data_IF_519088386777
#
_entry.id   IF_519088386777
#
_cell.length_a   1.000
_cell.length_b   1.000
_cell.length_c   1.000
_cell.angle_alpha   90.00
_cell.angle_beta   90.00
_cell.angle_gamma   90.00
#
_symmetry.space_group_name_H-M   'P 1'
#
loop_
_entity.id
_entity.type
_entity.pdbx_description
1 polymer ?
#
# COMPACT_ATOMS: atom_id res chain seq x y z
N UNK A 1 21.66 21.81 0.22
CA UNK A 1 20.64 21.48 -0.25
C UNK A 1 20.90 20.12 -0.83
N UNK A 2 21.02 18.48 -0.66
CA UNK A 2 20.86 17.87 -1.29
C UNK A 2 19.76 17.07 -2.09
N UNK A 3 18.96 17.68 -3.03
CA UNK A 3 17.58 17.02 -3.50
C UNK A 3 17.79 15.61 -3.98
N UNK A 4 17.24 14.80 -3.57
CA UNK A 4 16.95 13.29 -3.86
C UNK A 4 15.68 12.83 -4.76
N UNK A 5 15.80 11.87 -5.37
CA UNK A 5 14.43 11.68 -6.43
C UNK A 5 14.35 10.20 -5.82
N UNK A 6 12.99 9.53 -5.08
CA UNK A 6 12.95 8.29 -4.65
C UNK A 6 11.98 7.98 -5.07
N UNK A 7 12.13 6.95 -6.19
CA UNK A 7 11.25 6.22 -6.89
C UNK A 7 10.64 4.76 -6.25
N UNK A 8 9.34 4.94 -6.18
CA UNK A 8 8.49 4.10 -5.32
C UNK A 8 7.88 2.85 -6.05
N UNK A 9 8.20 1.64 -6.60
CA UNK A 9 7.48 0.78 -7.22
C UNK A 9 7.10 -0.39 -6.84
N UNK A 10 5.17 -0.64 -7.20
CA UNK A 10 4.46 -1.64 -6.58
C UNK A 10 3.62 -2.25 -7.41
N UNK A 11 3.73 -3.77 -7.92
CA UNK A 11 2.74 -4.28 -8.83
C UNK A 11 1.47 -4.50 -8.00
N UNK A 12 0.98 -3.75 -6.93
CA UNK A 12 -0.02 -3.98 -6.37
C UNK A 12 -0.42 -1.99 -5.89
N UNK A 13 -1.22 -1.62 -4.75
CA UNK A 13 -1.76 -0.50 -4.26
C UNK A 13 0.00 0.29 -3.90
N UNK A 14 1.01 -0.26 -3.42
CA UNK A 14 2.41 0.58 -3.07
C UNK A 14 1.57 1.05 -1.63
N UNK A 15 1.14 0.97 -0.92
CA UNK A 15 1.03 1.38 0.65
C UNK A 15 1.82 1.15 1.47
N UNK A 16 2.20 -0.22 1.61
CA UNK A 16 3.41 -0.64 2.54
C UNK A 16 4.87 -0.05 1.78
N UNK A 17 5.00 0.24 0.85
CA UNK A 17 5.99 0.70 -0.11
C UNK A 17 6.34 2.37 0.68
N UNK A 18 5.10 3.00 0.49
CA UNK A 18 5.00 4.59 1.12
C UNK A 18 4.77 4.46 2.60
N UNK A 19 4.56 3.45 3.58
CA UNK A 19 4.86 3.45 4.49
C UNK A 19 6.34 3.10 5.24
N UNK A 20 7.23 2.47 4.45
CA UNK A 20 8.52 2.23 4.82
C UNK A 20 9.39 3.06 4.44
N UNK A 21 8.82 4.27 3.43
CA UNK A 21 9.55 5.42 2.58
C UNK A 21 9.27 6.26 3.99
N UNK A 22 8.35 6.38 4.12
CA UNK A 22 7.98 7.63 5.36
C UNK A 22 8.59 7.17 6.52
N UNK A 23 8.82 5.88 7.17
CA UNK A 23 9.63 6.21 8.29
C UNK A 23 10.89 6.13 8.00
N UNK A 24 11.57 5.50 7.04
CA UNK A 24 12.80 5.90 6.56
C UNK A 24 13.42 7.18 6.92
N UNK A 25 12.50 8.03 5.50
CA UNK A 25 12.99 9.25 5.61
C UNK A 25 12.77 10.03 7.05
N UNK A 26 11.89 9.50 7.95
CA UNK A 26 12.05 10.08 9.27
C UNK A 26 13.46 9.99 9.76
N UNK A 27 14.18 9.66 9.86
CA UNK A 27 15.35 9.66 10.25
C UNK A 27 16.13 10.68 9.60
N UNK A 28 16.23 11.72 8.95
CA UNK A 28 16.74 12.15 7.85
C UNK A 28 16.37 13.66 7.84
N UNK A 29 16.87 15.01 8.93
CA UNK A 29 16.37 16.27 9.25
C UNK A 29 16.28 16.84 7.86
N UNK A 30 17.31 17.12 7.59
CA UNK A 30 17.51 18.18 6.04
C UNK A 30 17.93 17.69 4.41
N UNK A 31 16.72 16.96 4.35
CA UNK A 31 17.09 16.29 2.82
C UNK A 31 15.71 16.59 2.02
N UNK A 32 15.74 17.30 1.03
CA UNK A 32 14.55 17.69 -0.49
C UNK A 32 14.54 16.31 -0.96
N UNK A 33 13.23 15.88 -0.45
CA UNK A 33 12.74 14.48 -0.71
C UNK A 33 12.26 14.60 -2.38
N UNK A 34 12.03 14.10 -3.29
CA UNK A 34 10.82 14.04 -4.80
C UNK A 34 10.74 12.87 -4.52
N UNK A 35 9.72 12.59 -4.45
CA UNK A 35 8.94 11.18 -4.59
C UNK A 35 7.94 11.34 -5.41
N UNK A 36 8.70 9.78 -6.14
CA UNK A 36 7.89 9.10 -7.24
C UNK A 36 6.83 8.08 -7.22
N UNK A 37 6.09 8.00 -7.44
CA UNK A 37 4.86 6.58 -6.88
C UNK A 37 4.65 6.42 -7.93
N UNK A 38 4.64 5.10 -8.46
CA UNK A 38 4.61 4.10 -9.38
C UNK A 38 3.46 2.69 -8.79
N UNK A 39 2.23 2.96 -8.59
CA UNK A 39 1.64 1.86 -8.25
C UNK A 39 1.05 1.17 -9.49
N UNK A 40 0.64 -0.33 -9.00
CA UNK A 40 0.09 -1.35 -10.29
C UNK A 40 1.14 -1.63 -11.34
N UNK A 41 2.18 -1.65 -11.31
CA UNK A 41 3.41 -1.92 -12.44
C UNK A 41 3.36 -3.66 -12.74
N UNK A 42 2.35 -4.14 -13.49
CA UNK A 42 1.99 -5.21 -13.67
C UNK A 42 2.28 -5.20 -15.39
N UNK A 43 2.94 -4.44 -15.98
CA UNK A 43 3.35 -4.72 -17.47
C UNK A 43 4.59 -4.24 -17.87
N UNK A 44 5.18 -4.93 -18.93
CA UNK A 44 6.27 -4.24 -19.65
C UNK A 44 6.17 -2.61 -20.53
N UNK A 45 4.83 -2.45 -20.98
CA UNK A 45 4.63 -1.09 -21.40
C UNK A 45 4.69 -0.05 -20.47
N UNK A 46 4.93 -0.67 -19.18
CA UNK A 46 4.02 0.35 -18.05
C UNK A 46 5.34 0.47 -17.54
N UNK A 47 5.88 -0.51 -17.33
CA UNK A 47 7.87 -0.76 -16.78
C UNK A 47 8.83 0.51 -17.59
N UNK A 48 8.51 0.42 -18.95
CA UNK A 48 9.35 0.87 -20.02
C UNK A 48 8.85 2.16 -19.58
N UNK A 49 7.73 3.00 -19.92
CA UNK A 49 7.34 4.50 -19.09
C UNK A 49 7.98 4.97 -17.68
N UNK A 50 8.12 3.96 -16.72
CA UNK A 50 8.52 4.42 -15.68
C UNK A 50 10.06 4.61 -15.69
N UNK A 51 10.88 3.76 -16.38
CA UNK A 51 12.29 3.27 -16.35
C UNK A 51 12.83 5.23 -17.19
N UNK A 52 12.02 5.33 -18.19
CA UNK A 52 12.11 6.54 -19.18
C UNK A 52 12.13 8.23 -17.79
N UNK A 53 11.27 7.95 -16.91
CA UNK A 53 10.86 8.68 -16.37
C UNK A 53 12.37 8.80 -15.27
N UNK A 54 12.54 7.69 -14.26
CA UNK A 54 13.77 7.01 -13.52
C UNK A 54 15.32 7.66 -13.80
N UNK A 55 15.07 7.75 -15.40
CA UNK A 55 16.87 7.73 -16.30
C UNK A 55 16.57 9.29 -16.12
N UNK A 56 15.33 9.97 -16.82
CA UNK A 56 15.36 11.61 -16.40
C UNK A 56 16.18 12.49 -15.25
N UNK A 57 15.16 11.81 -14.36
CA UNK A 57 15.29 12.37 -12.47
C UNK A 57 16.00 10.99 -11.54
N UNK A 58 17.42 10.88 -11.78
CA UNK A 58 17.96 9.50 -11.20
C UNK A 58 17.89 9.53 -9.71
N UNK A 59 17.60 9.04 -9.02
CA UNK A 59 17.54 8.24 -7.86
C UNK A 59 17.68 7.18 -6.92
N UNK A 60 16.82 7.13 -5.99
CA UNK A 60 16.94 5.64 -4.86
C UNK A 60 15.61 4.98 -6.06
N UNK A 61 15.82 3.49 -6.02
CA UNK A 61 14.64 2.99 -6.65
C UNK A 61 14.30 2.10 -4.95
N UNK A 62 13.17 2.03 -4.53
CA UNK A 62 12.38 1.29 -4.03
C UNK A 62 11.17 0.44 -4.33
N UNK A 63 11.50 -0.87 -3.96
CA UNK A 63 10.09 -1.33 -4.68
C UNK A 63 9.52 -3.15 -4.01
N UNK A 64 8.43 -3.09 -4.03
CA UNK A 64 7.98 -4.46 -3.77
C UNK A 64 7.37 -5.14 -5.32
N UNK A 65 8.23 -5.69 -6.10
CA UNK A 65 7.92 -6.24 -7.38
C UNK A 65 8.05 -7.88 -6.87
N UNK A 66 6.70 -8.97 -6.88
CA UNK A 66 6.89 -10.74 -6.80
C UNK A 66 6.57 -10.66 -8.05
N UNK A 67 6.92 -10.39 -8.83
CA UNK A 67 6.63 -10.79 -10.47
C UNK A 67 8.13 -10.85 -10.81
N UNK A 68 8.94 -12.54 -10.69
CA UNK A 68 10.32 -12.17 -11.48
C UNK A 68 10.78 -11.67 -12.50
N UNK A 69 10.25 -11.52 -13.84
CA UNK A 69 10.01 -10.98 -15.30
C UNK A 69 10.15 -9.59 -15.15
N UNK A 70 9.29 -8.79 -14.93
CA UNK A 70 9.62 -7.51 -14.15
C UNK A 70 10.51 -7.42 -13.23
N UNK A 71 10.75 -7.62 -12.22
CA UNK A 71 11.79 -7.26 -10.99
C UNK A 71 12.89 -7.53 -12.06
N UNK A 72 13.31 -8.63 -12.70
CA UNK A 72 14.46 -9.16 -13.41
C UNK A 72 15.11 -7.81 -13.89
N UNK A 73 13.74 -7.12 -15.22
CA UNK A 73 14.09 -6.06 -16.10
C UNK A 73 14.46 -4.63 -15.58
N UNK A 74 13.69 -4.83 -14.37
CA UNK A 74 14.10 -3.35 -13.60
C UNK A 74 15.38 -3.38 -12.61
N UNK A 75 15.77 -4.23 -12.21
CA UNK A 75 16.98 -4.78 -11.48
C UNK A 75 17.81 -4.30 -12.55
N UNK A 76 17.94 -5.05 -13.66
CA UNK A 76 18.93 -4.82 -14.93
C UNK A 76 18.91 -3.96 -15.43
N UNK A 77 17.71 -2.89 -15.98
CA UNK A 77 17.93 -1.77 -15.75
C UNK A 77 18.64 -0.57 -14.83
N UNK A 78 18.20 -0.36 -13.97
CA UNK A 78 18.77 0.24 -12.47
C UNK A 78 19.86 -0.09 -12.74
N UNK A 79 20.74 -1.60 -12.93
CA UNK A 79 22.14 -1.73 -12.81
C UNK A 79 22.95 -0.89 -13.96
N UNK A 80 22.13 -1.36 -15.31
CA UNK A 80 22.67 -0.31 -16.17
C UNK A 80 22.52 0.47 -16.39
N UNK A 81 22.02 1.59 -15.57
CA UNK A 81 22.24 3.05 -15.09
C UNK A 81 22.57 3.38 -14.06
N UNK A 82 23.42 2.36 -13.10
CA UNK A 82 24.22 2.56 -12.30
C UNK A 82 23.68 3.28 -11.04
N UNK A 83 22.16 3.11 -10.64
CA UNK A 83 21.57 3.46 -9.90
C UNK A 83 21.39 2.52 -8.88
N UNK A 84 21.12 3.53 -7.68
CA UNK A 84 20.93 2.21 -6.24
C UNK A 84 19.45 1.44 -6.30
N UNK A 85 19.22 0.51 -6.16
CA UNK A 85 18.09 -0.25 -6.06
C UNK A 85 17.60 -1.13 -4.91
N UNK A 86 16.93 -0.86 -4.25
CA UNK A 86 16.04 -2.03 -2.55
C UNK A 86 14.88 -2.54 -2.85
N UNK A 87 15.27 -4.06 -2.79
CA UNK A 87 13.86 -4.58 -2.62
C UNK A 87 13.31 -4.76 -1.21
N UNK A 88 12.42 -3.92 -0.85
CA UNK A 88 12.09 -3.38 0.10
C UNK A 88 11.56 -4.66 1.52
N UNK A 89 10.79 -5.82 0.98
CA UNK A 89 10.63 -7.07 1.34
C UNK A 89 11.61 -8.56 1.67
N UNK A 90 12.71 -8.47 0.66
CA UNK A 90 12.87 -9.21 0.35
C UNK A 90 14.07 -9.66 1.58
N UNK A 91 14.91 -8.84 2.58
CA UNK A 91 15.51 -9.73 3.54
C UNK A 91 14.50 -10.01 4.66
N UNK A 92 13.18 -9.40 4.98
CA UNK A 92 12.38 -10.34 5.85
C UNK A 92 11.13 -11.42 5.23
N UNK A 93 11.13 -11.53 3.94
CA UNK A 93 10.66 -12.45 3.06
C UNK A 93 11.50 -13.80 3.42
N UNK A 94 13.06 -13.48 2.99
CA UNK A 94 14.05 -14.67 2.83
C UNK A 94 13.91 -15.08 4.36
N UNK A 95 14.14 -14.26 5.43
CA UNK A 95 13.99 -14.51 6.74
C UNK A 95 13.33 -16.02 7.45
N UNK A 96 12.23 -14.76 6.91
CA UNK A 96 10.98 -15.98 7.37
C UNK A 96 10.59 -17.16 6.37
N UNK A 97 11.35 -17.51 5.05
CA UNK A 97 11.50 -18.59 4.60
C UNK A 97 12.31 -19.40 4.94
N UNK A 98 13.74 -18.83 5.79
CA UNK A 98 14.65 -20.09 6.25
C UNK A 98 13.87 -20.53 7.17
N UNK A 99 12.87 -19.72 8.18
CA UNK A 99 12.48 -20.19 9.68
C UNK A 99 11.12 -21.02 9.12
N UNK A 100 10.56 -20.81 8.26
CA UNK A 100 9.16 -21.58 8.18
C UNK A 100 9.37 -22.98 7.12
N UNK A 101 10.75 -23.00 6.69
CA UNK A 101 11.20 -24.30 5.47
C UNK A 101 9.77 -23.82 4.52
N UNK A 102 9.41 -22.92 4.15
CA UNK A 102 8.52 -22.82 2.92
C UNK A 102 8.70 -21.46 2.03
N UNK A 103 8.68 -21.92 0.65
CA UNK A 103 9.06 -20.63 -0.21
C UNK A 103 7.77 -19.71 -0.41
N UNK A 104 7.93 -18.48 -0.28
CA UNK A 104 7.44 -17.37 -0.62
C UNK A 104 6.70 -17.16 -1.93
N UNK A 105 5.17 -17.36 -1.90
CA UNK A 105 4.44 -17.36 -3.27
C UNK A 105 3.85 -15.89 -3.68
N UNK A 106 4.97 -15.88 -4.90
CA UNK A 106 5.14 -14.51 -6.03
C UNK A 106 3.01 -14.58 -6.32
N UNK A 107 2.71 -13.81 -5.36
CA UNK A 107 1.17 -13.40 -5.79
C UNK A 107 1.17 -11.73 -5.46
N UNK A 108 0.97 -10.88 -6.70
CA UNK A 108 1.13 -9.49 -5.96
C UNK A 108 -0.54 -9.26 -5.51
N UNK A 109 -0.58 -8.04 -4.59
CA UNK A 109 -1.47 -7.45 -3.75
C UNK A 109 -2.27 -8.77 -2.67
N UNK A 110 -1.39 -10.13 -2.42
CA UNK A 110 -1.75 -10.87 -1.09
C UNK A 110 -2.15 -10.25 0.04
N UNK A 111 -1.79 -9.32 0.51
CA UNK A 111 -1.92 -8.95 1.73
C UNK A 111 -3.38 -7.89 1.73
N UNK A 112 -3.91 -7.82 0.49
CA UNK A 112 -4.87 -6.76 0.29
C UNK A 112 -5.83 -8.17 -0.28
N UNK A 113 -5.27 -8.97 0.48
CA UNK A 113 -6.62 -10.40 -0.49
C UNK A 113 -7.89 -9.89 0.66
N UNK A 114 -8.79 -9.76 -0.33
CA UNK A 114 -10.48 -9.96 -0.17
C UNK A 114 -11.07 -11.10 0.81
N UNK A 115 -10.44 -11.19 1.78
CA UNK A 115 -10.82 -12.42 2.45
C UNK A 115 -12.30 -12.05 3.59
N UNK A 116 -12.93 -13.28 4.02
CA UNK A 116 -14.39 -13.02 5.01
C UNK A 116 -14.48 -11.55 5.71
N UNK A 117 -12.77 -11.57 6.17
CA UNK A 117 -12.69 -10.07 7.02
C UNK A 117 -13.01 -8.79 6.57
N UNK A 118 -12.41 -8.10 5.51
CA UNK A 118 -12.84 -7.68 4.93
C UNK A 118 -14.29 -7.28 3.93
N UNK A 119 -15.33 -8.60 3.80
CA UNK A 119 -16.41 -8.96 3.17
C UNK A 119 -17.08 -8.36 4.47
N UNK A 120 -16.89 -8.66 5.56
CA UNK A 120 -17.88 -8.47 6.90
C UNK A 120 -17.33 -6.68 7.43
N UNK A 121 -16.55 -5.90 7.07
CA UNK A 121 -15.89 -4.61 7.03
C UNK A 121 -16.97 -3.78 6.21
N UNK A 122 -16.91 -4.35 4.83
CA UNK A 122 -17.40 -3.29 3.53
C UNK A 122 -19.01 -3.29 4.33
N UNK A 123 -19.83 -4.58 4.46
CA UNK A 123 -21.47 -4.65 4.81
C UNK A 123 -21.40 -3.92 5.96
N UNK A 124 -20.56 -3.92 7.16
CA UNK A 124 -20.38 -3.25 8.69
C UNK A 124 -20.81 -2.06 7.95
N UNK A 125 -20.04 -1.25 6.90
CA UNK A 125 -19.79 0.25 7.00
C UNK A 125 -21.07 0.68 6.05
N UNK A 126 -21.44 -0.36 4.79
CA UNK A 126 -22.60 -0.19 4.14
C UNK A 126 -23.71 -0.10 4.98
N UNK A 127 -24.14 -1.11 6.10
CA UNK A 127 -24.97 -1.19 6.55
C UNK A 127 -25.36 0.49 7.95
N UNK A 128 -23.94 1.03 8.35
CA UNK A 128 -24.46 1.87 8.87
C UNK A 128 -24.18 3.23 8.07
N UNK A 129 -23.71 3.25 6.89
CA UNK A 129 -24.27 4.54 5.86
C UNK A 129 -25.54 4.19 6.02
N UNK A 130 -26.28 2.99 5.72
CA UNK A 130 -28.07 3.09 5.20
C UNK A 130 -28.89 3.36 6.26
N UNK A 131 -28.37 3.38 7.64
CA UNK A 131 -28.88 3.78 8.74
C UNK A 131 -28.53 4.64 9.61
N UNK A 132 -27.58 5.79 9.04
CA UNK A 132 -27.41 7.06 9.34
C UNK A 132 -28.40 7.69 9.76
N UNK A 133 -28.32 8.78 10.81
CA UNK A 133 -29.49 9.99 11.05
C UNK A 133 -31.15 9.07 11.20
N UNK A 134 -30.79 7.81 11.51
CA UNK A 134 -32.28 7.29 11.67
C UNK A 134 -33.16 6.48 10.88
N UNK A 135 -32.60 6.72 9.49
CA UNK A 135 -33.21 6.05 8.68
C UNK A 135 -33.27 4.45 8.33
N UNK A 136 -34.83 3.58 7.89
CA UNK A 136 -34.61 2.65 7.98
C UNK A 136 -34.23 2.25 9.21
N UNK A 137 -34.81 2.13 9.96
CA UNK A 137 -34.89 2.00 11.49
C UNK A 137 -36.00 0.57 11.96
N UNK A 138 -36.35 -0.10 10.50
CA UNK A 138 -36.86 -1.05 11.08
C UNK A 138 -36.05 -2.41 11.29
N UNK A 139 -34.62 -2.25 10.46
CA UNK A 139 -33.67 -3.52 10.41
C UNK A 139 -32.92 -3.39 11.99
N UNK A 140 -33.45 -2.13 12.69
CA UNK A 140 -32.30 -1.67 13.85
C UNK A 140 -31.88 -2.92 14.35
N UNK A 141 -32.72 -4.28 14.51
CA UNK A 141 -32.44 -5.13 15.25
C UNK A 141 -31.63 -5.66 14.85
N UNK A 142 -30.12 -5.59 13.07
CA UNK A 142 -29.43 -6.27 12.81
C UNK A 142 -28.17 -5.88 13.79
N UNK A 143 -28.20 -4.28 14.38
CA UNK A 143 -27.14 -3.61 14.98
C UNK A 143 -26.67 -4.34 15.96
N UNK A 144 -25.19 -4.36 15.84
CA UNK A 144 -24.21 -4.78 17.40
C UNK A 144 -24.44 -3.93 18.00
N UNK A 145 -24.41 -2.29 17.63
CA UNK A 145 -24.22 -0.75 18.05
C UNK A 145 -24.54 0.14 17.86
N UNK A 146 -26.02 0.39 18.39
CA UNK A 146 -26.88 1.70 17.94
C UNK A 146 -26.19 3.13 18.95
N UNK A 147 -25.73 3.80 18.31
CA UNK A 147 -25.36 5.32 18.79
C UNK A 147 -26.43 6.10 18.58
N UNK A 148 -26.85 6.89 20.50
CA UNK A 148 -27.92 8.14 20.88
C UNK A 148 -27.46 9.21 20.76
N UNK A 149 -28.01 10.40 20.72
CA UNK A 149 -27.74 11.51 21.44
C UNK A 149 -27.78 12.49 20.24
N UNK A 150 -27.45 13.68 21.14
CA UNK A 150 -27.48 15.51 20.17
C UNK A 150 -27.17 15.16 18.60
N UNK A 151 -27.57 16.48 17.97
CA UNK A 151 -27.23 16.50 16.85
C UNK A 151 -25.64 17.02 16.98
N UNK A 152 -24.86 16.90 15.94
CA UNK A 152 -23.12 17.09 16.19
C UNK A 152 -22.61 16.39 16.98
N UNK A 153 -22.89 15.92 17.79
CA UNK A 153 -22.06 14.94 18.45
C UNK A 153 -21.05 14.00 18.01
N UNK A 154 -21.16 13.69 16.88
CA UNK A 154 -20.02 13.24 15.98
C UNK A 154 -20.26 11.70 16.01
N UNK A 155 -21.54 11.30 16.21
CA UNK A 155 -22.31 10.01 16.18
C UNK A 155 -22.22 9.52 14.87
N UNK A 156 -22.24 9.70 13.42
CA UNK A 156 -21.60 9.45 12.10
C UNK A 156 -20.72 9.01 12.37
N UNK A 157 -18.93 9.82 12.04
CA UNK A 157 -17.96 9.50 12.26
C UNK A 157 -17.56 8.56 13.21
N UNK A 158 -18.39 8.54 14.31
CA UNK A 158 -18.09 7.30 15.13
C UNK A 158 -18.52 6.22 14.81
N UNK A 159 -19.96 5.95 14.35
CA UNK A 159 -20.20 4.86 13.61
C UNK A 159 -19.47 4.23 12.89
N UNK A 160 -18.86 4.92 11.72
CA UNK A 160 -17.98 4.81 10.72
C UNK A 160 -16.84 3.56 11.01
N UNK A 161 -16.34 4.41 11.88
CA UNK A 161 -15.10 4.19 13.22
C UNK A 161 -14.99 3.02 13.27
N UNK A 162 -16.42 2.62 14.04
CA UNK A 162 -16.23 1.46 14.55
C UNK A 162 -17.06 0.62 13.66
N UNK A 163 -17.05 0.54 12.80
CA UNK A 163 -17.76 -0.24 11.48
C UNK A 163 -16.19 -0.82 10.48
N UNK A 164 -15.31 -0.26 10.99
CA UNK A 164 -14.30 -0.45 10.13
C UNK A 164 -13.24 -1.18 11.09
#
# INVERSE_FOLDING_TARGET
MHRLHLHLLSDSTGETLEMIAKAALAQFDDAEIIRHFWPMVRSQQHLDRIMAEIAANPGLVLFTLVNTETRARLEARCAALGLPIVAALDTVTDALQGLLGQRAKARPGRQHAMDEAYFRRVEAIQFTIAHDDGVNWENWEEAQIVLAGVSRSSKTPTSIYLAN
#
